data_IF_991233967777
#
_entry.id   IF_991233967777
#
_cell.length_a   1.000
_cell.length_b   1.000
_cell.length_c   1.000
_cell.angle_alpha   90.00
_cell.angle_beta   90.00
_cell.angle_gamma   90.00
#
_symmetry.space_group_name_H-M   'P 1'
#
loop_
_entity.id
_entity.type
_entity.pdbx_description
1 polymer ?
#
# COMPACT_ATOMS: atom_id res chain seq x y z
N UNK A 1 23.62 -31.60 -37.41
CA UNK A 1 22.27 -32.07 -37.17
C UNK A 1 22.62 -31.04 -35.44
N UNK A 2 22.49 -29.66 -35.43
CA UNK A 2 22.54 -29.43 -33.88
C UNK A 2 22.08 -27.87 -34.17
N UNK A 3 21.29 -27.41 -34.66
CA UNK A 3 21.03 -25.76 -34.91
C UNK A 3 19.57 -25.63 -34.72
N UNK A 4 18.72 -27.02 -34.37
CA UNK A 4 17.22 -26.89 -34.18
C UNK A 4 16.76 -26.76 -32.31
N UNK A 5 17.61 -26.91 -31.75
CA UNK A 5 17.67 -27.67 -30.34
C UNK A 5 17.42 -25.62 -29.77
N UNK A 6 18.56 -25.26 -30.04
CA UNK A 6 18.44 -23.82 -29.62
C UNK A 6 17.69 -22.81 -29.72
N UNK A 7 17.25 -23.19 -31.33
CA UNK A 7 15.74 -21.98 -31.87
C UNK A 7 14.81 -22.63 -31.28
N UNK A 8 14.53 -23.85 -30.70
CA UNK A 8 13.09 -24.16 -30.08
C UNK A 8 13.40 -23.91 -28.88
N UNK A 9 14.82 -23.44 -28.05
CA UNK A 9 14.82 -23.18 -26.50
C UNK A 9 14.43 -22.04 -26.19
N UNK A 10 14.74 -21.18 -27.60
CA UNK A 10 15.01 -19.70 -27.42
C UNK A 10 13.74 -19.26 -27.74
N UNK A 11 12.66 -20.09 -28.26
CA UNK A 11 11.56 -19.38 -28.46
C UNK A 11 10.00 -20.09 -27.69
N UNK A 12 10.80 -20.91 -26.52
CA UNK A 12 9.92 -21.20 -25.59
C UNK A 12 9.75 -20.09 -24.32
N UNK A 13 11.80 -19.83 -24.27
CA UNK A 13 11.66 -18.68 -23.14
C UNK A 13 10.83 -17.12 -23.88
N UNK A 14 11.34 -17.11 -24.76
CA UNK A 14 9.91 -16.05 -25.32
C UNK A 14 8.77 -15.39 -25.39
N UNK A 15 7.93 -16.73 -25.77
CA UNK A 15 6.32 -17.53 -25.65
C UNK A 15 6.72 -17.04 -24.06
N UNK A 16 7.60 -17.24 -23.06
CA UNK A 16 7.31 -17.17 -21.43
C UNK A 16 6.89 -16.15 -21.13
N UNK A 17 8.10 -15.29 -21.91
CA UNK A 17 8.06 -13.64 -21.20
C UNK A 17 7.50 -12.47 -22.00
N UNK A 18 6.57 -13.23 -22.99
CA UNK A 18 5.82 -12.81 -23.50
C UNK A 18 4.51 -13.03 -23.11
N UNK A 19 3.95 -13.68 -22.27
CA UNK A 19 2.95 -14.09 -21.60
C UNK A 19 2.46 -12.97 -20.78
N UNK A 20 1.01 -12.40 -20.53
CA UNK A 20 0.68 -11.50 -20.00
C UNK A 20 0.87 -11.68 -18.50
N UNK A 21 1.98 -10.77 -18.35
CA UNK A 21 1.83 -10.90 -16.70
C UNK A 21 0.35 -10.49 -16.02
N UNK A 22 -0.23 -11.71 -16.12
CA UNK A 22 -1.97 -11.68 -15.26
C UNK A 22 -1.82 -10.92 -14.12
N UNK A 23 -2.22 -9.46 -14.00
CA UNK A 23 -2.20 -9.31 -13.01
C UNK A 23 -3.50 -9.87 -11.93
N UNK A 24 -2.85 -10.56 -10.62
CA UNK A 24 -3.93 -11.31 -10.25
C UNK A 24 -4.57 -10.46 -9.25
N UNK A 25 -5.23 -9.73 -10.13
CA UNK A 25 -6.54 -8.72 -9.34
C UNK A 25 -7.99 -9.81 -9.23
N UNK A 26 -7.99 -9.77 -7.77
CA UNK A 26 -8.97 -10.19 -6.84
C UNK A 26 -10.17 -9.83 -7.36
N UNK A 27 -11.23 -10.85 -8.22
CA UNK A 27 -12.34 -10.01 -8.68
C UNK A 27 -13.12 -10.75 -7.35
N UNK A 28 -13.24 -9.03 -6.67
CA UNK A 28 -14.47 -8.77 -5.18
C UNK A 28 -14.95 -7.99 -5.80
N UNK A 29 -16.69 -8.12 -5.34
CA UNK A 29 -17.98 -7.10 -5.32
C UNK A 29 -17.39 -5.43 -4.62
N UNK A 30 -16.79 -5.49 -3.76
CA UNK A 30 -16.41 -4.34 -2.74
C UNK A 30 -15.05 -4.47 -1.71
N UNK A 31 -14.68 -3.80 -1.91
CA UNK A 31 -13.13 -3.69 -1.45
C UNK A 31 -13.47 -2.67 -0.05
N UNK A 32 -13.04 -2.93 1.34
CA UNK A 32 -12.52 -1.93 2.12
C UNK A 32 -10.66 -1.91 1.96
N UNK A 33 -10.30 -1.02 2.16
CA UNK A 33 -9.10 -1.11 2.53
C UNK A 33 -8.77 0.23 4.02
N UNK A 34 -7.90 -0.66 4.82
CA UNK A 34 -7.21 -0.08 5.89
C UNK A 34 -5.91 0.67 5.20
N UNK A 35 -5.47 1.81 4.94
CA UNK A 35 -3.95 2.05 4.32
C UNK A 35 -3.24 3.01 5.02
N UNK A 36 -2.46 2.74 5.98
CA UNK A 36 -1.42 3.92 6.50
C UNK A 36 0.04 3.47 5.89
N UNK A 37 0.61 4.54 5.86
CA UNK A 37 1.89 4.85 6.15
C UNK A 37 2.94 5.85 6.98
N UNK A 38 3.85 5.61 7.28
CA UNK A 38 5.25 6.32 7.65
C UNK A 38 6.37 7.06 7.05
N UNK A 39 6.56 7.99 7.17
CA UNK A 39 7.94 8.64 6.18
C UNK A 39 9.07 9.48 6.78
N UNK A 40 10.31 9.28 6.51
CA UNK A 40 11.37 9.77 7.06
C UNK A 40 12.10 10.11 5.56
N UNK A 41 13.13 11.54 6.11
CA UNK A 41 13.62 12.39 7.16
C UNK A 41 12.48 13.14 7.81
N UNK A 42 11.43 13.57 6.70
CA UNK A 42 10.29 14.22 7.02
C UNK A 42 9.36 13.66 7.69
N UNK A 43 9.04 13.64 9.52
CA UNK A 43 7.65 13.18 9.61
C UNK A 43 6.40 13.23 9.50
N UNK A 44 6.13 12.51 8.26
CA UNK A 44 5.02 12.30 8.13
C UNK A 44 4.43 11.35 8.22
N UNK A 45 3.12 11.09 8.99
CA UNK A 45 2.55 9.54 8.56
C UNK A 45 0.80 10.12 8.32
N UNK A 46 0.00 8.59 7.95
CA UNK A 46 -1.19 9.14 7.40
C UNK A 46 -1.92 7.63 7.65
N UNK A 47 -3.17 7.92 7.93
CA UNK A 47 -3.63 6.49 8.43
C UNK A 47 -5.06 7.27 7.68
N UNK A 48 -6.55 6.00 6.98
CA UNK A 48 -7.26 6.25 5.93
C UNK A 48 -7.86 5.48 6.02
N UNK A 49 -9.03 5.32 5.26
CA UNK A 49 -10.00 3.91 5.21
C UNK A 49 -10.44 4.62 3.49
N UNK A 50 -10.77 3.20 2.69
CA UNK A 50 -11.15 3.65 1.63
C UNK A 50 -12.25 2.44 1.27
N UNK A 51 -13.03 3.16 0.50
CA UNK A 51 -13.68 2.06 0.10
C UNK A 51 -14.51 2.03 -1.65
N UNK A 52 -13.75 0.75 -2.14
CA UNK A 52 -13.71 0.92 -3.66
C UNK A 52 -13.06 2.22 -4.96
N UNK A 53 -11.84 2.40 -3.99
CA UNK A 53 -11.16 3.59 -4.32
C UNK A 53 -11.76 4.99 -3.83
N UNK A 54 -12.51 5.06 -3.19
CA UNK A 54 -12.81 6.39 -2.72
C UNK A 54 -12.88 6.30 -1.00
N UNK A 55 -12.20 7.69 -0.50
CA UNK A 55 -11.70 7.37 0.92
C UNK A 55 -13.19 7.70 1.29
N UNK A 56 -13.04 6.97 2.76
CA UNK A 56 -14.30 7.24 4.00
C UNK A 56 -14.00 8.49 4.75
N UNK A 57 -12.31 8.06 5.27
CA UNK A 57 -12.36 9.21 6.29
C UNK A 57 -10.43 8.88 6.76
N UNK A 58 -10.50 10.27 6.76
CA UNK A 58 -8.87 10.06 7.71
C UNK A 58 -8.49 10.34 8.82
N UNK A 59 -7.59 10.50 9.38
CA UNK A 59 -7.03 10.87 10.61
C UNK A 59 -5.80 11.96 10.78
N UNK A 60 -6.74 13.40 11.03
CA UNK A 60 -5.82 14.30 11.35
C UNK A 60 -5.03 13.96 12.14
N UNK A 61 -3.52 13.87 11.88
CA UNK A 61 -2.88 13.60 13.73
C UNK A 61 -2.38 14.96 14.15
N UNK A 62 -2.62 15.73 13.70
CA UNK A 62 -1.84 16.76 14.76
C UNK A 62 -3.02 17.20 15.56
N UNK A 63 -4.38 16.94 15.26
CA UNK A 63 -5.91 17.32 16.01
C UNK A 63 -6.08 16.06 16.70
N UNK A 64 -5.91 14.91 16.37
CA UNK A 64 -5.78 14.10 16.87
C UNK A 64 -7.43 13.51 16.89
N UNK A 65 -8.09 13.81 15.27
CA UNK A 65 -9.25 13.47 15.07
C UNK A 65 -10.02 12.97 13.78
N UNK A 66 -10.64 12.82 13.41
CA UNK A 66 -11.33 11.44 12.60
C UNK A 66 -12.07 12.96 11.61
N UNK A 67 -11.29 13.01 10.54
CA UNK A 67 -12.15 13.57 9.56
C UNK A 67 -12.90 13.03 8.63
N UNK A 68 -13.63 13.12 8.44
CA UNK A 68 -14.74 12.69 7.45
C UNK A 68 -14.79 13.28 5.98
N UNK A 69 -14.62 12.02 5.01
CA UNK A 69 -14.93 12.51 3.30
C UNK A 69 -16.09 13.54 2.93
N UNK A 70 -16.68 12.84 3.59
CA UNK A 70 -18.10 13.54 3.54
C UNK A 70 -18.93 13.23 5.18
N UNK A 71 -19.36 14.88 5.66
CA UNK A 71 -19.80 15.24 6.49
C UNK A 71 -20.70 13.91 7.26
N UNK A 72 -21.35 13.69 5.88
CA UNK A 72 -23.04 12.54 6.73
C UNK A 72 -22.23 11.22 6.90
N UNK A 73 -21.33 11.02 6.73
CA UNK A 73 -20.62 9.71 6.78
C UNK A 73 -20.55 9.62 8.37
N UNK A 74 -20.01 10.81 9.52
CA UNK A 74 -20.00 10.72 10.98
C UNK A 74 -21.54 11.01 11.51
N UNK A 75 -22.53 11.07 10.44
CA UNK A 75 -23.68 10.81 11.43
C UNK A 75 -23.98 8.99 11.29
N UNK A 76 -23.72 8.21 10.50
CA UNK A 76 -23.68 6.75 10.71
C UNK A 76 -22.80 5.66 11.37
N UNK A 77 -21.45 6.37 11.59
CA UNK A 77 -20.45 5.94 12.10
C UNK A 77 -19.07 6.66 12.87
N UNK A 78 -18.69 6.03 13.50
CA UNK A 78 -17.83 7.25 14.40
C UNK A 78 -16.63 6.14 13.85
N UNK A 79 -15.34 6.68 14.41
CA UNK A 79 -13.65 6.35 14.53
C UNK A 79 -13.33 6.95 15.74
N UNK A 80 -12.56 6.20 16.52
CA UNK A 80 -11.57 6.48 17.75
C UNK A 80 -10.19 6.60 17.55
N UNK A 81 -9.83 8.24 16.96
CA UNK A 81 -8.59 8.57 16.63
C UNK A 81 -7.33 8.14 16.94
N UNK A 82 -7.78 7.81 18.51
CA UNK A 82 -6.55 7.10 18.97
C UNK A 82 -5.63 5.80 18.86
N UNK A 83 -6.59 4.88 18.38
CA UNK A 83 -6.55 3.74 17.73
C UNK A 83 -5.44 3.96 16.31
N UNK A 84 -5.69 4.82 15.40
CA UNK A 84 -4.74 5.56 13.99
C UNK A 84 -3.24 5.82 14.92
N UNK A 85 -3.72 6.54 15.85
CA UNK A 85 -2.37 6.92 16.70
C UNK A 85 -1.74 5.81 16.99
N UNK A 86 -1.76 4.96 17.58
CA UNK A 86 -1.45 3.97 17.59
C UNK A 86 -0.74 3.14 16.89
N UNK A 87 -1.11 3.26 15.48
CA UNK A 87 -0.96 2.31 14.55
C UNK A 87 0.08 3.03 14.01
N UNK A 88 0.11 4.19 13.65
CA UNK A 88 1.42 5.22 13.54
C UNK A 88 2.34 5.39 13.65
N UNK A 89 2.35 4.94 15.56
CA UNK A 89 3.67 4.80 16.36
C UNK A 89 4.41 3.54 16.25
N UNK A 90 3.69 2.26 15.56
CA UNK A 90 3.94 1.13 15.62
C UNK A 90 4.90 1.37 13.65
N UNK A 91 4.14 1.89 12.92
CA UNK A 91 4.87 1.86 11.76
C UNK A 91 5.90 2.72 11.47
N UNK A 92 6.18 3.74 12.62
CA UNK A 92 7.34 4.18 12.53
C UNK A 92 8.17 3.79 13.03
N UNK A 93 7.99 2.89 14.11
CA UNK A 93 9.19 1.11 14.82
C UNK A 93 9.53 0.58 13.43
N UNK A 94 8.59 0.21 12.61
CA UNK A 94 8.76 -0.85 11.39
C UNK A 94 9.57 -0.23 10.97
N UNK A 95 9.37 0.77 10.21
CA UNK A 95 10.43 1.69 9.26
C UNK A 95 11.87 1.98 9.81
N UNK A 96 11.92 2.25 10.96
CA UNK A 96 13.06 2.52 11.59
C UNK A 96 14.25 1.01 11.37
N UNK A 97 13.04 0.07 11.69
CA UNK A 97 13.82 -1.45 11.43
C UNK A 97 14.14 -1.98 10.11
N UNK A 98 12.77 -1.53 9.43
CA UNK A 98 13.29 -1.82 7.43
C UNK A 98 14.17 -0.77 6.86
N UNK A 99 14.40 0.46 7.80
CA UNK A 99 16.07 1.32 7.20
C UNK A 99 17.25 0.67 7.46
N UNK A 100 17.44 -0.05 9.00
CA UNK A 100 18.41 -1.00 9.04
C UNK A 100 18.25 -1.99 8.09
N UNK A 101 17.21 -2.71 7.88
CA UNK A 101 17.40 -4.14 7.37
C UNK A 101 17.77 -3.59 5.65
N UNK A 102 17.61 -2.95 5.32
CA UNK A 102 17.87 -2.27 3.70
C UNK A 102 18.76 -1.71 3.39
N UNK A 103 19.82 -1.51 4.49
CA UNK A 103 21.47 -0.79 4.74
C UNK A 103 21.31 0.38 3.85
N UNK A 104 20.21 1.18 4.87
CA UNK A 104 19.99 2.67 4.72
C UNK A 104 19.82 3.00 3.34
N UNK A 105 19.16 2.44 2.68
CA UNK A 105 19.02 2.68 0.80
C UNK A 105 17.81 3.97 1.07
N UNK A 106 18.08 4.56 0.41
CA UNK A 106 17.47 6.24 0.73
C UNK A 106 15.69 5.98 -0.57
N UNK A 107 14.58 6.52 -0.24
CA UNK A 107 14.17 6.91 -1.22
C UNK A 107 14.62 8.06 -2.50
N UNK A 108 14.31 7.75 -3.65
CA UNK A 108 15.19 8.43 -5.07
C UNK A 108 14.40 9.04 -5.41
N UNK A 109 13.34 9.42 -4.92
CA UNK A 109 11.64 10.03 -5.78
C UNK A 109 12.26 11.50 -6.38
#
# INVERSE_FOLDING_TARGET
MAINGVVVLGSFIMVFLMRPQESWAIKEDHVIIQAEFYLTPDPSGEFMFDFDGDEIFHVDMEKKETVWRLEEFGRFASFEAQGALANIAVDKANLDIMIKRSNHTPNTN
#
